data_IF_790934895853
#
_entry.id   IF_790934895853
#
_cell.length_a   1.000
_cell.length_b   1.000
_cell.length_c   1.000
_cell.angle_alpha   90.00
_cell.angle_beta   90.00
_cell.angle_gamma   90.00
#
_symmetry.space_group_name_H-M   'P 1'
#
loop_
_entity.id
_entity.type
_entity.pdbx_description
1 polymer ?
#
# COMPACT_ATOMS: atom_id res chain seq x y z
N UNK A 1 7.81 25.02 -6.49
CA UNK A 1 7.40 25.77 -4.97
C UNK A 1 6.71 24.61 -4.15
N UNK A 2 7.33 23.98 -3.34
CA UNK A 2 7.09 23.05 -2.68
C UNK A 2 6.49 23.49 -1.01
N UNK A 3 5.29 23.43 -1.02
CA UNK A 3 4.30 23.80 0.23
C UNK A 3 3.88 22.66 0.77
N UNK A 4 5.01 22.22 1.48
CA UNK A 4 4.63 21.73 3.23
C UNK A 4 3.65 22.66 4.37
N UNK A 5 2.65 22.23 4.11
CA UNK A 5 1.86 22.31 5.11
C UNK A 5 2.24 21.57 6.65
N UNK A 6 3.09 21.83 7.68
CA UNK A 6 2.91 21.62 8.88
C UNK A 6 1.72 22.22 9.65
N UNK A 7 1.22 21.52 10.14
CA UNK A 7 0.09 21.98 11.23
C UNK A 7 0.43 21.25 12.72
N UNK A 8 0.98 22.08 13.60
CA UNK A 8 0.99 21.60 15.21
C UNK A 8 -0.61 21.97 15.80
N UNK A 9 -0.42 21.45 17.30
CA UNK A 9 -1.27 21.83 18.27
C UNK A 9 -2.77 21.84 18.00
N UNK A 10 -3.83 21.07 19.00
CA UNK A 10 -3.90 21.08 20.37
C UNK A 10 -5.08 20.22 21.12
N UNK A 11 -4.87 19.93 21.75
CA UNK A 11 -6.27 19.73 22.70
C UNK A 11 -7.00 18.28 22.24
N UNK A 12 -7.77 17.39 23.52
CA UNK A 12 -7.72 17.41 24.28
C UNK A 12 -8.67 16.57 24.76
N UNK A 13 -8.75 15.62 26.12
CA UNK A 13 -9.82 14.90 26.10
C UNK A 13 -10.01 13.46 27.42
N UNK A 14 -9.78 13.22 28.45
CA UNK A 14 -10.11 12.80 29.28
C UNK A 14 -8.82 12.09 30.12
N UNK A 15 -8.73 12.15 31.82
CA UNK A 15 -9.47 11.95 32.64
C UNK A 15 -8.30 12.22 33.81
N UNK A 16 -8.84 13.33 34.75
CA UNK A 16 -9.30 13.06 36.01
C UNK A 16 -8.69 12.88 37.24
N UNK A 17 -9.09 14.20 37.88
CA UNK A 17 -8.29 14.58 39.59
C UNK A 17 -7.03 14.97 39.91
N UNK A 18 -6.40 15.79 40.54
CA UNK A 18 -6.63 16.71 41.67
C UNK A 18 -6.04 18.25 41.59
N UNK A 19 -6.73 19.19 41.85
CA UNK A 19 -6.59 20.73 42.11
C UNK A 19 -5.95 20.69 43.07
N UNK A 20 -5.33 21.67 43.74
CA UNK A 20 -5.08 23.11 43.39
C UNK A 20 -4.17 23.97 44.13
N UNK A 21 -3.10 24.64 44.02
CA UNK A 21 -2.87 26.16 44.70
C UNK A 21 -2.71 26.07 46.45
N UNK A 22 -1.68 26.41 46.71
CA UNK A 22 -1.38 27.48 47.37
C UNK A 22 -0.28 27.69 48.16
N UNK A 23 0.68 28.57 48.39
CA UNK A 23 1.25 29.34 49.44
C UNK A 23 2.56 28.98 49.71
N UNK A 24 3.90 29.97 49.80
CA UNK A 24 5.12 30.42 50.11
C UNK A 24 4.91 30.16 51.83
N UNK A 25 5.79 29.79 52.51
CA UNK A 25 6.59 30.62 53.58
C UNK A 25 7.67 29.52 54.03
N UNK A 26 8.77 29.93 53.96
CA UNK A 26 10.30 29.32 54.65
C UNK A 26 10.86 28.56 54.77
N UNK A 27 11.94 27.84 54.00
CA UNK A 27 13.26 27.47 55.00
C UNK A 27 13.25 26.24 55.42
N UNK A 28 12.34 25.04 55.01
CA UNK A 28 12.74 23.60 55.17
C UNK A 28 12.39 22.69 53.83
N UNK A 29 11.94 23.35 52.92
CA UNK A 29 11.29 22.74 51.34
C UNK A 29 12.17 22.33 50.73
N UNK A 30 13.38 23.00 50.47
CA UNK A 30 14.54 22.55 49.64
C UNK A 30 14.87 21.16 49.50
N UNK A 31 15.00 20.59 51.02
CA UNK A 31 15.13 18.95 51.18
C UNK A 31 13.77 18.27 49.82
N UNK A 32 12.50 18.63 50.86
CA UNK A 32 11.43 17.81 50.42
C UNK A 32 10.80 17.77 49.17
N UNK A 33 11.58 18.81 48.45
CA UNK A 33 11.25 19.52 47.33
C UNK A 33 12.19 18.45 46.31
N UNK A 34 13.40 18.12 46.60
CA UNK A 34 14.52 17.25 46.18
C UNK A 34 14.50 15.90 46.30
N UNK A 35 13.89 16.11 47.70
CA UNK A 35 13.24 14.23 48.07
C UNK A 35 11.86 13.84 47.14
N UNK A 36 10.91 14.69 47.12
CA UNK A 36 9.67 14.84 46.06
C UNK A 36 9.98 14.30 44.90
N UNK A 37 11.08 15.58 44.11
CA UNK A 37 11.50 15.49 43.16
C UNK A 37 12.23 14.49 42.59
N UNK A 38 13.64 13.76 43.40
CA UNK A 38 14.34 12.31 43.52
C UNK A 38 12.42 11.18 43.35
N UNK A 39 11.71 11.12 44.31
CA UNK A 39 10.88 10.38 44.83
C UNK A 39 10.00 10.44 43.53
N UNK A 40 9.60 11.81 42.43
CA UNK A 40 8.89 11.54 41.38
C UNK A 40 9.84 10.79 40.40
N UNK A 41 11.14 10.99 40.17
CA UNK A 41 11.54 10.38 39.38
C UNK A 41 12.25 9.32 39.42
N UNK A 42 11.77 8.58 40.44
CA UNK A 42 11.92 7.39 40.83
C UNK A 42 10.52 6.45 40.89
N UNK A 43 9.04 7.11 40.71
CA UNK A 43 7.99 6.38 41.17
C UNK A 43 8.02 6.37 39.02
N UNK A 44 8.42 7.14 38.14
CA UNK A 44 8.46 6.71 36.97
C UNK A 44 9.15 5.50 36.34
N UNK A 45 10.13 5.29 37.28
CA UNK A 45 11.10 4.27 36.61
C UNK A 45 10.71 2.55 37.00
N UNK A 46 9.00 2.51 38.09
CA UNK A 46 8.15 1.10 38.19
C UNK A 46 7.02 1.46 37.52
N UNK A 47 6.89 1.93 36.56
CA UNK A 47 5.25 1.30 36.00
C UNK A 47 5.71 0.60 34.70
N UNK A 48 7.62 0.62 34.41
CA UNK A 48 7.83 -0.42 33.40
C UNK A 48 7.96 -2.12 33.76
N UNK A 49 7.21 -2.45 34.49
CA UNK A 49 7.36 -3.80 34.61
C UNK A 49 6.06 -4.29 34.88
N UNK A 50 4.93 -4.32 34.52
CA UNK A 50 3.73 -4.80 34.78
C UNK A 50 2.11 -5.06 34.05
N UNK A 51 2.81 -4.61 32.85
CA UNK A 51 1.69 -5.00 31.66
C UNK A 51 2.22 -6.23 30.53
N UNK A 52 2.66 -7.30 31.19
CA UNK A 52 2.79 -8.55 30.22
C UNK A 52 1.36 -8.94 30.21
N UNK A 53 0.03 -8.67 29.29
CA UNK A 53 -0.60 -9.61 29.50
C UNK A 53 -1.26 -9.42 27.93
N UNK A 54 -0.67 -10.49 27.17
CA UNK A 54 -1.17 -10.32 26.04
C UNK A 54 -0.80 -9.19 25.00
N UNK A 55 0.34 -9.16 24.67
CA UNK A 55 1.26 -9.09 23.26
C UNK A 55 0.78 -10.12 22.61
N UNK A 56 -1.40 -10.65 22.34
CA UNK A 56 -1.34 -11.07 21.19
C UNK A 56 -0.62 -9.61 19.84
N UNK A 57 0.24 -10.01 18.97
CA UNK A 57 0.05 -9.42 18.29
C UNK A 57 -1.39 -9.02 17.18
N UNK A 58 -1.43 -7.80 17.60
CA UNK A 58 -2.28 -6.72 17.24
C UNK A 58 -1.69 -6.12 16.12
N UNK A 59 -1.06 -6.66 15.39
CA UNK A 59 -0.49 -5.99 14.11
C UNK A 59 -1.93 -5.21 13.73
N UNK A 60 -1.88 -3.54 13.89
CA UNK A 60 -2.73 -2.92 14.12
C UNK A 60 -3.99 -3.52 12.70
N UNK A 61 -5.39 -3.85 12.75
CA UNK A 61 -5.90 -4.66 11.51
C UNK A 61 -6.68 -2.56 11.09
N UNK A 62 -5.58 -2.81 9.76
CA UNK A 62 -5.41 -1.82 8.98
C UNK A 62 -6.83 -1.39 7.99
N UNK A 63 -7.30 -2.55 8.09
CA UNK A 63 -8.72 -2.28 7.50
C UNK A 63 -9.46 -1.61 8.40
N UNK A 64 -9.85 -2.14 9.37
CA UNK A 64 -10.52 -1.62 10.94
C UNK A 64 -10.16 -0.14 11.09
N UNK A 65 -8.86 0.02 11.15
CA UNK A 65 -8.03 1.46 11.49
C UNK A 65 -8.54 2.30 10.59
N UNK A 66 -8.82 2.01 8.56
CA UNK A 66 -9.03 2.41 7.60
C UNK A 66 -10.79 3.07 8.22
N UNK A 67 -11.43 2.41 8.04
CA UNK A 67 -13.14 2.43 7.95
C UNK A 67 -13.23 2.95 9.47
N UNK A 68 -12.40 3.30 10.44
CA UNK A 68 -13.05 4.01 11.85
C UNK A 68 -12.89 5.52 11.13
N UNK A 69 -11.17 5.68 10.82
CA UNK A 69 -10.53 7.15 10.41
C UNK A 69 -11.65 7.64 9.42
N UNK A 70 -12.44 6.75 8.32
CA UNK A 70 -12.77 7.11 7.21
C UNK A 70 -14.36 7.67 7.86
N UNK A 71 -15.21 6.82 8.49
CA UNK A 71 -16.30 7.29 9.50
C UNK A 71 -15.72 8.29 9.74
N UNK A 72 -14.72 8.71 11.28
CA UNK A 72 -14.81 9.89 11.87
C UNK A 72 -14.88 11.09 11.04
N UNK A 73 -14.09 11.00 9.59
CA UNK A 73 -13.73 12.13 8.71
C UNK A 73 -15.09 12.63 7.82
N UNK A 74 -15.99 11.38 7.48
CA UNK A 74 -17.63 11.89 6.96
C UNK A 74 -17.80 12.18 8.14
N UNK A 75 -18.10 11.96 9.10
CA UNK A 75 -19.00 12.63 10.90
C UNK A 75 -18.54 14.13 10.66
N UNK A 76 -17.49 14.58 10.51
CA UNK A 76 -16.53 15.86 10.51
C UNK A 76 -17.41 16.73 9.39
N UNK A 77 -17.11 16.02 8.25
CA UNK A 77 -17.61 16.85 6.63
C UNK A 77 -19.51 16.85 6.67
N UNK A 78 -19.79 15.85 7.36
CA UNK A 78 -21.49 15.54 7.15
C UNK A 78 -21.96 16.98 8.05
N UNK A 79 -21.62 17.62 8.85
CA UNK A 79 -21.82 18.53 9.84
C UNK A 79 -21.67 19.88 8.67
N UNK A 80 -23.34 20.27 8.68
CA UNK A 80 -23.67 21.27 8.23
C UNK A 80 -22.36 22.62 8.01
N UNK A 81 -22.49 22.63 9.51
CA UNK A 81 -21.28 23.85 9.95
C UNK A 81 -20.05 23.54 9.52
N UNK A 82 -19.57 22.58 8.94
CA UNK A 82 -17.46 22.36 8.22
C UNK A 82 -18.25 22.99 7.18
N UNK A 83 -19.27 22.69 6.62
CA UNK A 83 -19.44 23.09 5.05
C UNK A 83 -19.60 24.48 4.98
N UNK A 84 -20.62 25.39 5.77
CA UNK A 84 -20.84 26.35 6.12
C UNK A 84 -19.45 27.48 5.93
N UNK A 85 -18.78 26.80 6.97
CA UNK A 85 -17.52 27.88 7.57
C UNK A 85 -16.47 27.31 6.80
N UNK A 86 -16.49 26.44 5.57
CA UNK A 86 -15.18 26.16 4.93
C UNK A 86 -15.64 27.09 3.29
N UNK A 87 -17.22 27.39 3.34
CA UNK A 87 -17.45 28.01 2.41
C UNK A 87 -17.24 29.80 2.41
N UNK A 88 -17.68 30.31 3.99
CA UNK A 88 -17.18 31.39 4.61
C UNK A 88 -15.76 31.99 4.39
N UNK A 89 -14.69 31.46 4.79
CA UNK A 89 -13.22 31.13 4.55
C UNK A 89 -12.95 31.76 3.05
N UNK A 90 -13.46 30.34 2.55
CA UNK A 90 -13.23 30.79 0.69
C UNK A 90 -13.58 31.82 0.28
N UNK A 91 -15.14 32.42 0.31
CA UNK A 91 -15.67 33.59 0.11
C UNK A 91 -14.74 35.15 0.57
N UNK A 92 -14.25 34.88 2.28
CA UNK A 92 -13.32 35.60 2.65
C UNK A 92 -12.12 35.55 1.69
N UNK A 93 -11.34 34.66 1.14
CA UNK A 93 -10.53 34.66 0.58
C UNK A 93 -10.38 35.43 -1.13
N UNK A 94 -11.79 35.01 -1.19
CA UNK A 94 -12.31 35.47 -2.62
C UNK A 94 -12.26 36.95 -2.79
N UNK A 95 -12.22 37.53 -1.23
CA UNK A 95 -12.61 38.90 -1.22
C UNK A 95 -11.62 40.01 -1.18
N UNK A 96 -10.36 38.99 -0.60
CA UNK A 96 -9.13 39.72 -0.88
C UNK A 96 -8.29 39.71 -2.65
N UNK A 97 -9.34 39.13 -3.67
CA UNK A 97 -8.74 39.11 -4.58
C UNK A 97 -9.17 39.93 -5.46
N UNK A 98 -9.47 41.42 -5.81
CA UNK A 98 -10.38 42.65 -5.86
C UNK A 98 -10.46 42.12 -8.14
N UNK A 99 -9.35 41.51 -8.73
CA UNK A 99 -9.39 41.06 -9.72
C UNK A 99 -10.22 40.08 -10.50
N UNK A 100 -10.28 39.20 -9.21
CA UNK A 100 -10.84 37.67 -9.73
C UNK A 100 -12.09 37.33 -8.98
N UNK A 101 -12.58 38.62 -7.93
CA UNK A 101 -13.82 38.01 -7.00
C UNK A 101 -14.83 37.52 -7.25
N UNK A 102 -15.31 37.60 -8.29
CA UNK A 102 -16.70 37.22 -8.57
C UNK A 102 -16.50 35.76 -9.48
N UNK A 103 -14.97 35.47 -9.98
CA UNK A 103 -14.99 34.40 -10.54
C UNK A 103 -14.68 33.15 -9.51
N UNK A 104 -13.77 33.79 -8.45
CA UNK A 104 -13.62 33.23 -7.52
C UNK A 104 -14.83 33.04 -6.62
N UNK A 105 -15.79 34.13 -6.07
CA UNK A 105 -17.42 33.78 -5.48
C UNK A 105 -18.17 32.29 -6.44
N UNK A 106 -17.78 32.57 -7.84
CA UNK A 106 -18.79 31.55 -8.51
C UNK A 106 -18.37 30.01 -8.64
N UNK A 107 -17.04 29.95 -8.66
CA UNK A 107 -15.68 28.58 -8.03
C UNK A 107 -16.55 28.01 -7.25
N UNK A 108 -16.17 28.98 -5.77
CA UNK A 108 -16.56 28.42 -4.45
C UNK A 108 -17.87 27.85 -4.33
N UNK A 109 -18.65 28.82 -5.14
CA UNK A 109 -20.82 28.32 -4.57
C UNK A 109 -20.93 27.33 -5.83
N UNK A 110 -20.04 27.06 -6.86
CA UNK A 110 -20.48 25.64 -7.64
C UNK A 110 -19.53 24.39 -6.59
N UNK A 111 -18.47 24.26 -6.63
CA UNK A 111 -17.34 23.68 -6.26
C UNK A 111 -17.31 22.68 -4.98
N UNK A 112 -17.79 23.66 -4.26
CA UNK A 112 -17.92 23.12 -2.59
C UNK A 112 -19.14 22.32 -2.26
N UNK A 113 -20.38 22.65 -2.43
CA UNK A 113 -21.24 22.19 -2.59
C UNK A 113 -21.21 20.45 -2.89
N UNK A 114 -20.95 20.79 -4.53
CA UNK A 114 -20.58 19.27 -5.66
C UNK A 114 -19.13 18.03 -4.59
N UNK A 115 -18.35 19.22 -3.95
CA UNK A 115 -17.19 18.46 -3.36
C UNK A 115 -18.34 17.95 -1.79
N UNK A 116 -18.94 18.20 -1.25
CA UNK A 116 -19.62 17.77 -0.20
C UNK A 116 -20.69 16.81 -0.67
N UNK A 117 -21.33 17.34 -1.61
CA UNK A 117 -22.51 15.77 -1.96
C UNK A 117 -21.65 14.46 -2.57
N UNK A 118 -20.13 14.64 -3.42
CA UNK A 118 -19.56 13.31 -3.49
C UNK A 118 -18.86 12.86 -2.49
N UNK A 119 -18.38 13.86 -1.08
CA UNK A 119 -17.98 12.86 -0.31
C UNK A 119 -19.01 12.42 0.50
N UNK A 120 -20.27 13.06 1.14
CA UNK A 120 -21.48 12.45 1.56
C UNK A 120 -21.84 10.93 0.37
N UNK A 121 -21.17 10.47 -0.23
CA UNK A 121 -21.75 9.27 -1.48
C UNK A 121 -20.47 8.17 -0.83
N UNK A 122 -19.17 8.51 -0.14
CA UNK A 122 -17.72 7.26 0.51
C UNK A 122 -18.96 6.57 1.91
N UNK A 123 -18.62 5.10 0.94
CA UNK A 123 -18.78 4.15 2.34
C UNK A 123 -17.69 3.43 3.10
N UNK A 124 -17.41 3.67 4.42
CA UNK A 124 -15.94 3.65 4.60
C UNK A 124 -15.18 2.11 4.18
N UNK A 125 -16.31 1.06 4.34
CA UNK A 125 -15.71 -0.02 4.48
C UNK A 125 -15.25 -0.29 2.29
N UNK A 126 -15.86 0.46 1.57
CA UNK A 126 -15.71 0.22 0.14
C UNK A 126 -14.50 1.21 -0.09
N UNK A 127 -14.23 2.16 0.55
CA UNK A 127 -13.16 2.86 0.42
C UNK A 127 -11.79 2.22 0.58
N UNK A 128 -11.89 2.36 1.91
CA UNK A 128 -10.73 1.18 2.71
C UNK A 128 -10.62 0.01 1.56
N UNK A 129 -11.38 -0.88 0.95
CA UNK A 129 -11.13 -1.59 -0.34
C UNK A 129 -10.89 -1.24 -1.10
N UNK A 130 -11.40 0.04 -1.40
CA UNK A 130 -10.86 0.66 -2.68
C UNK A 130 -9.16 0.97 -2.86
N UNK A 131 -8.85 1.51 -1.52
CA UNK A 131 -7.33 1.87 -1.67
C UNK A 131 -6.37 0.46 -0.95
N UNK A 132 -6.89 -0.46 -1.19
CA UNK A 132 -6.72 -1.75 -1.03
C UNK A 132 -6.08 -1.66 1.17
N UNK A 133 -6.69 -0.99 1.25
CA UNK A 133 -6.45 -1.40 3.05
C UNK A 133 -7.07 -2.61 3.58
N UNK A 134 -8.56 -2.36 3.60
CA UNK A 134 -9.13 -3.89 3.75
C UNK A 134 -9.19 -4.87 2.31
N UNK A 135 -8.73 -5.83 2.64
CA UNK A 135 -7.71 -6.73 1.88
C UNK A 135 -8.53 -7.94 1.88
N UNK A 136 -9.63 -8.56 0.98
CA UNK A 136 -10.25 -9.60 0.52
C UNK A 136 -9.14 -10.21 -0.29
N UNK A 137 -8.36 -9.38 -0.53
CA UNK A 137 -6.94 -9.97 -1.41
C UNK A 137 -6.24 -11.27 -1.18
N UNK A 138 -6.66 -11.73 0.05
CA UNK A 138 -5.90 -13.35 0.81
C UNK A 138 -6.76 -14.04 -0.20
N UNK A 139 -8.25 -13.74 -0.33
CA UNK A 139 -8.72 -15.06 -1.36
C UNK A 139 -8.54 -14.47 -3.14
N UNK A 140 -8.78 -13.13 -3.61
CA UNK A 140 -8.46 -12.80 -4.19
C UNK A 140 -7.45 -13.33 -4.96
N UNK A 141 -6.20 -12.48 -4.53
CA UNK A 141 -4.64 -13.25 -4.64
C UNK A 141 -4.20 -14.32 -4.50
N UNK A 142 -4.93 -14.93 -3.62
CA UNK A 142 -4.84 -16.28 -3.80
C UNK A 142 -5.64 -17.18 -5.19
N UNK A 143 -6.83 -16.75 -5.69
CA UNK A 143 -7.04 -17.28 -6.77
C UNK A 143 -6.97 -17.29 -8.07
N UNK A 144 -6.51 -16.02 -8.41
CA UNK A 144 -5.77 -14.85 -9.13
C UNK A 144 -3.96 -15.43 -9.20
N UNK A 145 -3.51 -15.66 -8.44
CA UNK A 145 -2.39 -16.78 -8.00
C UNK A 145 -2.67 -18.34 -8.91
N UNK A 146 -3.47 -18.64 -8.61
CA UNK A 146 -3.89 -20.55 -8.42
C UNK A 146 -4.18 -20.62 -10.53
N UNK A 147 -5.03 -19.82 -10.70
CA UNK A 147 -5.27 -19.14 -12.00
C UNK A 147 -4.13 -19.19 -12.69
N UNK A 148 -3.35 -18.55 -12.37
CA UNK A 148 -2.34 -17.65 -13.17
C UNK A 148 -1.43 -18.57 -13.41
N UNK A 149 -0.95 -19.68 -12.00
CA UNK A 149 0.17 -20.83 -11.83
C UNK A 149 -0.51 -22.06 -13.01
N UNK A 150 -1.62 -22.28 -12.83
CA UNK A 150 -2.23 -23.35 -13.41
C UNK A 150 -1.77 -23.26 -15.59
N UNK A 151 -2.08 -21.57 -15.39
CA UNK A 151 -2.35 -20.94 -16.69
C UNK A 151 -0.27 -20.59 -17.03
N UNK A 152 0.07 -20.74 -16.46
CA UNK A 152 1.82 -20.95 -16.84
C UNK A 152 2.20 -22.36 -17.17
N UNK A 153 2.20 -23.04 -16.09
CA UNK A 153 1.94 -24.62 -15.92
C UNK A 153 1.64 -25.02 -17.58
N UNK A 154 0.56 -24.81 -17.96
CA UNK A 154 0.14 -25.19 -18.99
C UNK A 154 0.45 -24.60 -20.51
N UNK A 155 1.35 -23.06 -20.05
CA UNK A 155 1.58 -22.55 -21.33
C UNK A 155 3.16 -22.82 -21.81
N UNK A 156 3.45 -23.69 -20.01
CA UNK A 156 5.23 -24.00 -20.09
C UNK A 156 4.98 -25.43 -20.90
N UNK A 157 4.44 -25.80 -20.54
CA UNK A 157 4.25 -27.40 -21.00
C UNK A 157 3.99 -27.65 -22.68
N UNK A 158 3.24 -26.79 -22.67
CA UNK A 158 2.62 -26.61 -24.39
C UNK A 158 4.12 -25.93 -25.10
N UNK A 159 4.78 -25.06 -24.72
CA UNK A 159 5.61 -24.04 -25.00
C UNK A 159 6.56 -25.51 -25.83
N UNK A 160 6.82 -26.18 -24.65
CA UNK A 160 8.53 -27.36 -24.62
C UNK A 160 7.89 -28.38 -25.34
N UNK A 161 6.51 -29.19 -25.66
CA UNK A 161 6.08 -30.05 -26.61
C UNK A 161 6.27 -29.20 -27.76
N UNK A 162 5.93 -27.64 -28.13
CA UNK A 162 6.06 -27.37 -29.95
C UNK A 162 7.71 -26.78 -29.66
N UNK A 163 8.43 -26.95 -29.13
CA UNK A 163 9.71 -26.37 -28.94
C UNK A 163 10.78 -28.45 -29.11
N UNK A 164 10.09 -29.22 -28.59
CA UNK A 164 10.74 -30.47 -29.35
C UNK A 164 10.77 -30.82 -31.04
N UNK A 165 9.23 -30.11 -31.15
CA UNK A 165 8.62 -30.54 -32.24
C UNK A 165 10.44 -29.92 -33.66
N UNK A 166 10.69 -31.08 -34.47
CA UNK A 166 11.90 -30.46 -35.52
C UNK A 166 10.83 -29.40 -36.53
N UNK A 167 9.82 -29.67 -36.71
CA UNK A 167 9.05 -28.70 -37.44
C UNK A 167 8.64 -27.56 -36.97
N UNK A 168 8.55 -27.11 -35.86
CA UNK A 168 8.49 -26.05 -35.41
C UNK A 168 9.69 -25.32 -34.98
N UNK A 169 11.34 -26.28 -34.78
CA UNK A 169 12.17 -25.77 -34.85
C UNK A 169 12.81 -24.87 -36.16
N UNK A 170 12.23 -26.01 -37.20
CA UNK A 170 12.70 -25.46 -38.38
C UNK A 170 12.03 -24.02 -39.20
N UNK A 171 10.73 -24.05 -38.70
CA UNK A 171 9.50 -22.86 -38.97
C UNK A 171 10.42 -21.65 -38.33
N UNK A 172 10.28 -21.78 -37.04
CA UNK A 172 11.62 -20.48 -36.36
C UNK A 172 12.87 -20.06 -37.07
N UNK A 173 13.61 -21.18 -37.91
CA UNK A 173 14.75 -21.11 -37.91
C UNK A 173 14.39 -20.00 -39.86
N UNK A 174 13.54 -20.44 -40.39
CA UNK A 174 12.91 -20.34 -41.63
C UNK A 174 12.59 -18.82 -41.36
N UNK A 175 12.02 -18.23 -40.40
CA UNK A 175 11.38 -17.15 -39.71
C UNK A 175 12.71 -16.12 -39.35
N UNK A 176 13.85 -16.59 -38.96
CA UNK A 176 14.92 -15.78 -38.65
C UNK A 176 15.64 -16.03 -40.13
N UNK A 177 15.79 -17.20 -41.04
CA UNK A 177 16.80 -16.54 -42.14
C UNK A 177 15.35 -14.89 -42.69
N UNK A 178 14.63 -14.96 -42.88
CA UNK A 178 13.58 -14.04 -43.47
C UNK A 178 14.10 -12.77 -42.91
N UNK A 179 14.17 -12.53 -41.66
CA UNK A 179 15.03 -11.67 -40.91
C UNK A 179 16.07 -11.24 -41.29
N UNK A 180 16.86 -12.23 -41.84
CA UNK A 180 18.28 -12.12 -42.23
C UNK A 180 18.30 -11.41 -43.35
N UNK A 181 17.30 -11.85 -44.44
CA UNK A 181 17.47 -11.31 -45.84
C UNK A 181 17.04 -9.83 -45.78
N UNK A 182 16.65 -9.36 -44.90
CA UNK A 182 16.32 -7.67 -44.35
C UNK A 182 17.33 -7.27 -43.83
N UNK A 183 18.89 -7.73 -43.74
CA UNK A 183 19.62 -6.28 -43.22
C UNK A 183 20.72 -6.67 -44.13
N UNK A 184 20.62 -5.90 -44.98
CA UNK A 184 21.47 -5.90 -46.14
C UNK A 184 23.06 -6.39 -45.78
N UNK A 185 23.51 -5.60 -44.80
CA UNK A 185 25.06 -5.69 -44.87
C UNK A 185 25.31 -6.59 -44.15
N UNK A 186 24.71 -7.33 -43.37
CA UNK A 186 24.86 -7.97 -42.05
C UNK A 186 24.05 -9.39 -42.57
N UNK A 187 23.45 -9.58 -43.69
CA UNK A 187 22.37 -11.20 -44.12
C UNK A 187 23.41 -12.46 -44.17
N UNK A 188 24.73 -12.13 -44.59
CA UNK A 188 25.64 -13.48 -44.69
C UNK A 188 26.10 -13.67 -43.10
N UNK A 189 26.72 -12.61 -42.10
CA UNK A 189 27.08 -12.81 -40.64
C UNK A 189 25.21 -12.91 -40.06
N UNK A 190 24.43 -12.56 -39.94
CA UNK A 190 22.93 -13.06 -39.53
C UNK A 190 22.84 -14.45 -39.93
N UNK A 191 22.82 -14.85 -41.02
CA UNK A 191 22.60 -16.40 -41.70
C UNK A 191 23.75 -17.42 -40.84
N UNK A 192 24.65 -17.11 -40.46
CA UNK A 192 25.53 -17.84 -40.28
C UNK A 192 24.99 -18.35 -38.68
N UNK A 193 25.32 -16.86 -38.08
CA UNK A 193 24.39 -16.88 -36.72
C UNK A 193 23.52 -17.64 -36.57
N UNK A 194 22.35 -18.02 -37.22
CA UNK A 194 21.14 -18.80 -36.84
C UNK A 194 21.68 -19.97 -37.18
N UNK A 195 22.39 -20.33 -37.63
CA UNK A 195 22.35 -21.77 -37.98
C UNK A 195 23.63 -22.21 -37.24
N UNK A 196 24.77 -21.91 -36.60
CA UNK A 196 25.26 -21.77 -35.61
C UNK A 196 24.72 -21.84 -34.07
N UNK A 197 24.42 -20.86 -34.04
CA UNK A 197 23.59 -20.68 -32.27
C UNK A 197 22.22 -21.62 -32.39
N UNK A 198 21.15 -21.64 -33.46
CA UNK A 198 19.96 -21.74 -33.54
C UNK A 198 19.52 -23.00 -32.53
N UNK A 199 20.44 -24.22 -32.76
CA UNK A 199 20.12 -25.24 -32.63
C UNK A 199 20.83 -25.81 -30.51
N UNK A 200 21.77 -25.17 -30.82
CA UNK A 200 22.18 -24.89 -29.43
C UNK A 200 21.23 -23.55 -28.73
N UNK A 201 20.76 -22.93 -29.38
CA UNK A 201 19.34 -22.04 -28.17
C UNK A 201 18.04 -22.77 -27.96
N UNK A 202 17.71 -23.91 -28.99
CA UNK A 202 16.74 -24.41 -29.03
C UNK A 202 16.99 -26.15 -27.62
N UNK A 203 18.57 -26.19 -27.96
CA UNK A 203 18.52 -27.48 -26.85
C UNK A 203 18.54 -26.73 -25.57
N UNK A 204 19.13 -25.61 -25.04
CA UNK A 204 19.30 -25.08 -23.81
C UNK A 204 17.80 -24.38 -23.69
N UNK A 205 16.82 -24.13 -24.28
CA UNK A 205 15.85 -23.27 -23.95
C UNK A 205 14.48 -25.12 -23.83
N UNK A 206 14.67 -26.10 -24.43
CA UNK A 206 14.24 -27.51 -23.69
C UNK A 206 14.78 -27.74 -22.74
N UNK A 207 15.80 -27.48 -22.19
CA UNK A 207 16.37 -27.61 -21.01
C UNK A 207 15.96 -27.11 -19.62
N UNK A 208 16.02 -25.56 -20.25
CA UNK A 208 15.35 -24.63 -19.47
C UNK A 208 14.25 -25.08 -18.97
N UNK A 209 13.43 -25.34 -19.80
CA UNK A 209 11.74 -25.12 -19.58
C UNK A 209 11.79 -26.66 -19.05
N UNK A 210 12.55 -27.91 -19.11
CA UNK A 210 12.45 -29.69 -18.29
C UNK A 210 12.62 -29.31 -17.00
N UNK A 211 13.95 -28.67 -16.66
CA UNK A 211 14.82 -28.62 -15.38
C UNK A 211 14.56 -27.36 -14.27
N UNK A 212 13.73 -26.38 -15.08
CA UNK A 212 13.78 -25.20 -14.33
C UNK A 212 12.30 -24.88 -14.13
N UNK A 213 11.37 -24.76 -12.91
CA UNK A 213 10.17 -24.41 -12.34
C UNK A 213 10.19 -22.61 -12.81
N UNK A 214 9.90 -22.56 -14.36
CA UNK A 214 9.77 -20.58 -14.75
C UNK A 214 8.69 -20.20 -14.20
N UNK A 215 7.51 -20.61 -13.41
CA UNK A 215 6.30 -20.19 -13.21
C UNK A 215 6.72 -19.73 -11.38
N UNK A 216 7.18 -20.97 -10.74
CA UNK A 216 7.73 -20.27 -9.58
C UNK A 216 8.97 -18.84 -9.49
N UNK A 217 9.93 -18.95 -10.93
CA UNK A 217 10.72 -18.03 -10.81
C UNK A 217 9.85 -16.65 -11.15
N UNK A 218 9.28 -16.80 -12.16
CA UNK A 218 8.45 -15.59 -12.48
C UNK A 218 7.28 -15.25 -11.75
N UNK A 219 7.18 -15.79 -10.33
CA UNK A 219 6.19 -15.49 -9.64
C UNK A 219 4.63 -15.67 -9.17
N UNK A 220 4.52 -16.75 -11.08
CA UNK A 220 3.05 -17.30 -11.06
C UNK A 220 2.83 -18.12 -10.33
N UNK A 221 3.64 -19.08 -9.72
CA UNK A 221 3.32 -20.21 -8.73
C UNK A 221 3.76 -19.19 -7.43
N UNK A 222 2.67 -19.36 -6.51
CA UNK A 222 3.12 -19.51 -4.67
C UNK A 222 4.58 -19.99 -5.02
N UNK A 223 5.33 -19.64 -4.16
CA UNK A 223 6.11 -20.19 -3.52
C UNK A 223 6.28 -21.11 -2.30
N UNK A 224 6.65 -22.16 -2.10
CA UNK A 224 5.88 -23.27 -1.56
C UNK A 224 6.49 -23.08 0.21
N UNK A 225 6.96 -21.97 0.21
CA UNK A 225 7.28 -21.52 1.69
C UNK A 225 5.85 -21.36 2.47
N UNK A 226 4.82 -20.99 1.89
CA UNK A 226 3.77 -20.38 2.29
C UNK A 226 2.51 -21.75 2.69
N UNK A 227 3.12 -22.76 1.76
CA UNK A 227 1.78 -24.13 1.97
C UNK A 227 2.29 -24.85 3.66
N UNK A 228 3.47 -24.54 4.20
CA UNK A 228 3.97 -24.91 5.38
C UNK A 228 3.30 -23.84 6.29
N UNK A 229 2.33 -23.03 6.49
CA UNK A 229 1.74 -21.96 7.44
C UNK A 229 -0.05 -22.90 8.03
N UNK A 230 -0.58 -22.90 6.78
CA UNK A 230 -1.80 -23.61 6.71
C UNK A 230 -1.36 -25.11 7.38
N UNK A 231 -0.63 -25.62 7.11
CA UNK A 231 -0.61 -27.00 7.73
C UNK A 231 -0.34 -27.30 9.54
N UNK A 232 -0.21 -26.26 9.55
CA UNK A 232 -0.41 -25.67 11.16
C UNK A 232 -1.47 -25.06 12.24
N UNK A 233 -2.40 -24.54 10.96
CA UNK A 233 -3.47 -24.54 11.89
C UNK A 233 -4.43 -25.12 11.79
N UNK A 234 -4.38 -26.34 11.21
CA UNK A 234 -5.40 -27.42 11.43
C UNK A 234 -5.05 -28.37 12.26
N UNK A 235 -3.88 -28.59 12.81
CA UNK A 235 -3.44 -29.26 13.67
C UNK A 235 -3.75 -29.12 15.98
N UNK A 236 -3.73 -27.78 15.64
CA UNK A 236 -4.42 -27.13 16.89
C UNK A 236 -5.57 -26.89 17.43
#
# INVERSE_FOLDING_TARGET
>A
MVLTLNMPFSASVGATLCQNQYGTMEGRMGLLFLVVLGAAWACDARELANSETSELSIKPDVCALCEEYITKALDYLHENKTETEIISILHNTCHQLPSFKQKCVALVDYYVPLFFSEVATIQPGEFCHKVNLCQDIAHISLKVQEDSCEFCKDTVSTLLEKLKESDTKLEIIETLLKVCNSVEKYANKCKRMVFEYGPLIFDHAEKILETTDICNIIHACKSSDVAGQQAFLSVS
#
